data_IF_082275863687
#
_entry.id   IF_082275863687
#
_cell.length_a   1.000
_cell.length_b   1.000
_cell.length_c   1.000
_cell.angle_alpha   90.00
_cell.angle_beta   90.00
_cell.angle_gamma   90.00
#
_symmetry.space_group_name_H-M   'P 1'
#
loop_
_entity.id
_entity.type
_entity.pdbx_description
1 polymer ?
#
# COMPACT_ATOMS: atom_id res chain seq x y z
N UNK A 1 55.06 42.68 -17.36
CA UNK A 1 55.46 42.44 -18.64
C UNK A 1 54.22 41.59 -18.73
N UNK A 2 53.10 42.29 -19.52
CA UNK A 2 52.75 42.63 -20.50
C UNK A 2 51.39 41.72 -21.14
N UNK A 3 50.18 42.49 -20.50
CA UNK A 3 49.10 43.04 -21.86
C UNK A 3 49.18 41.66 -22.81
N UNK A 4 47.88 41.77 -23.56
CA UNK A 4 46.65 42.64 -23.59
C UNK A 4 45.52 41.29 -24.11
N UNK A 5 44.33 42.12 -23.95
CA UNK A 5 43.32 42.62 -25.02
C UNK A 5 42.35 41.69 -25.21
N UNK A 6 41.24 41.71 -25.10
CA UNK A 6 39.87 42.41 -25.32
C UNK A 6 39.21 41.97 -27.17
N UNK A 7 37.79 42.06 -26.52
CA UNK A 7 36.84 42.41 -27.37
C UNK A 7 35.70 41.31 -27.13
N UNK A 8 34.78 42.05 -26.54
CA UNK A 8 33.09 42.21 -27.19
C UNK A 8 32.71 41.57 -28.02
N UNK A 9 31.48 41.00 -27.96
CA UNK A 9 30.29 41.65 -28.34
C UNK A 9 29.21 40.39 -27.96
N UNK A 10 28.44 41.29 -27.29
CA UNK A 10 27.20 41.13 -27.27
C UNK A 10 26.27 42.12 -28.31
N UNK A 11 25.48 41.68 -29.51
CA UNK A 11 23.94 42.20 -28.61
C UNK A 11 22.82 41.23 -29.32
N UNK A 12 21.47 41.36 -28.11
CA UNK A 12 20.28 41.77 -29.05
C UNK A 12 19.35 41.45 -29.93
N UNK A 13 18.16 41.45 -29.50
CA UNK A 13 17.01 41.35 -29.85
C UNK A 13 16.82 39.95 -30.83
N UNK A 14 15.54 39.82 -31.74
CA UNK A 14 14.12 40.38 -31.28
C UNK A 14 13.01 39.65 -31.33
N UNK A 15 12.04 39.92 -30.05
CA UNK A 15 10.87 39.14 -30.45
C UNK A 15 10.42 39.75 -31.81
N UNK A 16 9.48 38.69 -32.39
CA UNK A 16 8.62 39.61 -33.46
C UNK A 16 7.10 38.37 -32.56
N UNK A 17 6.28 39.38 -32.29
CA UNK A 17 4.84 38.99 -32.46
C UNK A 17 3.93 39.10 -33.76
N UNK A 18 3.29 37.86 -34.19
CA UNK A 18 2.11 38.34 -35.71
C UNK A 18 0.99 38.30 -34.72
N UNK A 19 0.74 39.39 -34.93
CA UNK A 19 -1.42 39.45 -34.68
C UNK A 19 -1.93 39.53 -36.39
N UNK A 20 -2.62 39.09 -36.39
CA UNK A 20 -3.15 39.06 -37.99
C UNK A 20 -4.67 38.88 -37.88
N UNK A 21 -5.55 39.85 -37.50
CA UNK A 21 -6.75 40.16 -38.00
C UNK A 21 -7.29 39.89 -39.02
N UNK A 22 -8.71 39.76 -39.18
CA UNK A 22 -9.31 39.18 -40.71
C UNK A 22 -9.52 40.69 -41.26
N UNK A 23 -9.53 40.64 -42.31
CA UNK A 23 -9.70 40.83 -43.56
C UNK A 23 -10.90 41.17 -44.26
N UNK A 24 -12.20 41.37 -43.98
CA UNK A 24 -13.39 41.41 -44.46
C UNK A 24 -13.53 41.43 -45.83
N UNK A 25 -14.68 40.63 -46.81
CA UNK A 25 -14.76 40.85 -48.51
C UNK A 25 -16.11 39.99 -48.80
N UNK A 26 -17.03 40.69 -48.56
CA UNK A 26 -17.73 40.70 -49.98
C UNK A 26 -19.01 39.62 -50.04
N UNK A 27 -20.32 39.89 -49.45
CA UNK A 27 -21.76 39.26 -49.77
C UNK A 27 -21.62 39.40 -51.63
N UNK A 28 -21.97 38.23 -52.11
CA UNK A 28 -22.41 38.76 -53.48
C UNK A 28 -24.41 37.72 -53.49
N UNK A 29 -24.71 38.40 -53.38
CA UNK A 29 -26.29 37.98 -53.25
C UNK A 29 -26.91 37.24 -54.71
N UNK A 30 -27.08 36.21 -54.55
CA UNK A 30 -27.44 35.31 -55.91
C UNK A 30 -28.18 34.30 -55.20
N UNK A 31 -29.97 35.06 -55.85
CA UNK A 31 -31.59 34.12 -56.14
C UNK A 31 -31.60 33.54 -56.88
N UNK A 32 -31.58 32.12 -57.04
CA UNK A 32 -32.27 31.80 -57.86
C UNK A 32 -33.34 31.35 -58.77
N UNK A 33 -33.76 31.61 -59.83
CA UNK A 33 -35.29 31.74 -60.13
C UNK A 33 -36.21 29.87 -59.46
N UNK A 34 -37.33 30.44 -58.90
CA UNK A 34 -38.34 29.61 -58.44
C UNK A 34 -39.16 28.64 -59.57
N UNK A 35 -38.85 27.42 -59.79
CA UNK A 35 -39.25 27.10 -60.88
C UNK A 35 -40.40 26.34 -59.82
N UNK A 36 -41.92 26.62 -60.19
CA UNK A 36 -42.87 25.43 -59.81
C UNK A 36 -42.93 24.32 -60.43
N UNK A 37 -42.62 22.99 -59.89
CA UNK A 37 -42.94 21.81 -61.26
C UNK A 37 -44.25 21.22 -59.54
N UNK A 38 -45.05 21.31 -59.61
CA UNK A 38 -46.05 20.44 -58.75
C UNK A 38 -46.04 18.89 -58.97
N UNK A 39 -44.83 18.06 -58.31
CA UNK A 39 -44.93 16.70 -58.21
C UNK A 39 -45.34 15.98 -57.07
N UNK A 40 -46.78 15.06 -57.62
CA UNK A 40 -47.65 14.44 -56.73
C UNK A 40 -46.05 13.17 -55.93
N UNK A 41 -46.37 13.62 -54.59
CA UNK A 41 -46.18 12.83 -53.74
C UNK A 41 -46.28 11.23 -53.61
N UNK A 42 -45.53 10.54 -54.24
CA UNK A 42 -45.97 8.88 -53.90
C UNK A 42 -46.54 8.83 -52.91
N UNK A 43 -47.72 7.76 -52.50
CA UNK A 43 -47.91 7.41 -50.91
C UNK A 43 -46.99 6.66 -50.40
N UNK A 44 -46.83 6.55 -49.00
CA UNK A 44 -45.90 5.19 -48.24
C UNK A 44 -46.75 4.39 -48.61
N UNK A 45 -45.38 3.28 -48.68
CA UNK A 45 -46.46 1.79 -48.67
C UNK A 45 -46.31 1.42 -47.44
N UNK A 46 -47.77 0.80 -47.13
CA UNK A 46 -48.43 0.28 -46.23
C UNK A 46 -47.22 -0.82 -45.73
N UNK A 47 -47.18 -0.47 -44.43
CA UNK A 47 -46.42 -1.26 -43.67
C UNK A 47 -46.82 -2.69 -43.17
N UNK A 48 -45.72 -3.64 -43.65
CA UNK A 48 -46.65 -4.96 -43.49
C UNK A 48 -46.12 -5.52 -41.98
N UNK A 49 -47.12 -5.46 -41.13
CA UNK A 49 -46.81 -6.21 -39.61
C UNK A 49 -46.16 -7.21 -39.85
N UNK A 50 -44.69 -7.09 -39.30
CA UNK A 50 -43.58 -8.18 -39.10
C UNK A 50 -43.89 -8.85 -37.43
N UNK A 51 -44.32 -10.42 -38.24
CA UNK A 51 -44.88 -10.72 -36.62
C UNK A 51 -43.72 -11.57 -36.34
N UNK A 52 -42.72 -11.49 -36.59
CA UNK A 52 -40.80 -11.67 -36.35
C UNK A 52 -40.20 -10.84 -35.27
N UNK A 53 -40.94 -9.51 -35.25
CA UNK A 53 -40.14 -8.68 -34.55
C UNK A 53 -40.67 -8.79 -32.97
N UNK A 54 -41.65 -9.45 -32.66
CA UNK A 54 -41.79 -9.62 -30.83
C UNK A 54 -41.41 -10.62 -30.87
N UNK A 55 -40.88 -11.54 -31.48
CA UNK A 55 -40.38 -13.07 -30.99
C UNK A 55 -38.59 -12.51 -30.71
N UNK A 56 -38.45 -11.74 -31.66
CA UNK A 56 -36.99 -11.00 -31.38
C UNK A 56 -36.83 -10.68 -30.06
N UNK A 57 -37.74 -9.79 -30.02
CA UNK A 57 -37.62 -9.28 -28.95
C UNK A 57 -38.13 -9.78 -27.28
N UNK A 58 -38.71 -10.63 -27.42
CA UNK A 58 -38.68 -11.33 -26.13
C UNK A 58 -37.96 -12.43 -25.70
N UNK A 59 -36.92 -12.85 -27.23
CA UNK A 59 -35.72 -13.55 -27.01
C UNK A 59 -34.42 -12.62 -26.31
N UNK A 60 -34.42 -11.36 -26.83
CA UNK A 60 -33.52 -10.58 -26.18
C UNK A 60 -33.64 -10.08 -25.03
N UNK A 61 -34.71 -9.86 -24.39
CA UNK A 61 -35.35 -10.25 -22.81
C UNK A 61 -34.83 -10.82 -22.37
N UNK A 62 -35.48 -11.35 -22.79
CA UNK A 62 -35.04 -13.21 -22.10
C UNK A 62 -33.79 -13.39 -22.17
N UNK A 63 -32.86 -13.23 -22.58
CA UNK A 63 -31.43 -13.54 -22.67
C UNK A 63 -30.90 -12.43 -21.55
N UNK A 64 -31.10 -11.30 -21.75
CA UNK A 64 -31.03 -9.71 -21.01
C UNK A 64 -31.35 -10.49 -19.23
N UNK A 65 -32.30 -10.84 -19.05
CA UNK A 65 -33.52 -11.29 -17.72
C UNK A 65 -32.34 -12.57 -17.58
N UNK A 66 -32.29 -13.54 -18.50
CA UNK A 66 -30.98 -14.73 -18.02
C UNK A 66 -29.72 -14.24 -17.52
N UNK A 67 -29.14 -13.34 -18.30
CA UNK A 67 -27.95 -12.92 -18.13
C UNK A 67 -27.91 -11.98 -16.52
N UNK A 68 -28.87 -11.11 -16.47
CA UNK A 68 -28.83 -10.69 -15.16
C UNK A 68 -29.19 -11.76 -14.01
N UNK A 69 -29.96 -12.22 -14.24
CA UNK A 69 -30.17 -13.67 -13.22
C UNK A 69 -28.42 -14.54 -12.94
N UNK A 70 -28.39 -14.56 -14.08
CA UNK A 70 -26.37 -15.23 -13.80
C UNK A 70 -25.57 -14.37 -13.01
N UNK A 71 -25.57 -13.19 -13.31
CA UNK A 71 -25.00 -12.32 -12.94
C UNK A 71 -25.09 -12.14 -11.39
N UNK A 72 -26.86 -11.50 -10.79
CA UNK A 72 -26.97 -12.02 -9.71
C UNK A 72 -26.89 -12.97 -9.07
N UNK A 73 -26.72 -13.99 -9.36
CA UNK A 73 -26.51 -14.89 -8.76
C UNK A 73 -25.01 -15.37 -8.53
N UNK A 74 -24.29 -15.15 -9.29
CA UNK A 74 -22.49 -14.87 -9.12
C UNK A 74 -22.52 -14.06 -8.06
N UNK A 75 -23.17 -13.10 -7.87
CA UNK A 75 -22.98 -11.55 -7.33
C UNK A 75 -23.33 -11.92 -5.90
N UNK A 76 -24.49 -12.74 -5.54
CA UNK A 76 -24.75 -13.19 -4.45
C UNK A 76 -24.15 -14.68 -3.73
N UNK A 77 -23.53 -15.08 -4.90
CA UNK A 77 -22.87 -16.58 -3.89
C UNK A 77 -21.22 -15.72 -4.44
N UNK A 78 -20.87 -14.73 -4.52
CA UNK A 78 -19.58 -14.76 -4.59
C UNK A 78 -19.58 -14.70 -2.36
N UNK A 79 -18.55 -15.39 -2.29
CA UNK A 79 -17.50 -15.09 -0.36
C UNK A 79 -17.08 -14.07 -0.58
N UNK A 80 -18.20 -13.09 0.02
CA UNK A 80 -17.66 -11.90 1.11
C UNK A 80 -16.81 -12.22 1.89
N UNK A 81 -16.47 -13.59 1.75
CA UNK A 81 -15.50 -13.61 3.45
C UNK A 81 -14.45 -14.05 3.12
N UNK A 82 -13.86 -13.29 4.37
CA UNK A 82 -12.37 -13.21 4.50
C UNK A 82 -12.24 -14.85 4.85
N UNK A 83 -11.68 -15.44 4.09
CA UNK A 83 -11.64 -17.11 4.93
C UNK A 83 -10.99 -16.78 6.61
N UNK A 84 -11.45 -17.15 7.28
CA UNK A 84 -11.10 -17.50 8.62
C UNK A 84 -9.34 -18.36 7.90
N UNK A 85 -8.52 -17.56 9.15
CA UNK A 85 -7.76 -18.55 8.94
C UNK A 85 -7.55 -19.66 9.66
N UNK A 86 -7.21 -20.93 8.66
CA UNK A 86 -7.62 -22.16 9.06
C UNK A 86 -6.59 -22.61 9.87
N UNK A 87 -6.12 -22.13 10.70
CA UNK A 87 -4.76 -23.16 11.80
C UNK A 87 -4.08 -23.88 10.75
N UNK A 88 -3.61 -22.94 9.42
CA UNK A 88 -2.61 -24.16 8.86
C UNK A 88 -1.19 -24.01 9.45
N UNK A 89 -0.66 -25.19 9.44
CA UNK A 89 0.93 -24.90 10.35
C UNK A 89 2.21 -24.82 9.15
N UNK A 90 1.47 -24.54 7.75
CA UNK A 90 2.56 -24.12 6.69
C UNK A 90 3.58 -22.75 6.91
N UNK A 91 4.28 -22.54 7.03
CA UNK A 91 5.91 -21.19 7.22
C UNK A 91 6.54 -21.28 6.03
N UNK A 92 6.55 -20.35 6.38
CA UNK A 92 8.07 -19.51 4.92
C UNK A 92 9.36 -20.14 5.61
N UNK A 93 9.68 -21.30 4.62
CA UNK A 93 11.02 -21.55 4.68
C UNK A 93 12.14 -20.86 4.04
N UNK A 94 13.21 -20.72 4.94
CA UNK A 94 14.32 -19.79 4.55
C UNK A 94 15.60 -20.53 4.49
N UNK A 95 16.15 -20.79 3.15
CA UNK A 95 17.71 -21.12 2.93
C UNK A 95 19.09 -20.31 3.45
N UNK A 96 19.59 -20.47 3.47
CA UNK A 96 21.28 -19.78 3.68
C UNK A 96 21.72 -20.16 1.95
N UNK A 97 21.73 -18.89 1.71
CA UNK A 97 23.04 -18.71 0.72
C UNK A 97 24.25 -19.74 0.31
N UNK A 98 24.58 -20.50 -0.67
CA UNK A 98 25.66 -21.19 -0.81
C UNK A 98 26.67 -20.58 -0.36
N UNK A 99 27.64 -21.52 0.40
CA UNK A 99 28.52 -21.40 0.68
C UNK A 99 29.51 -21.49 -0.54
N UNK A 100 30.58 -20.63 -0.64
CA UNK A 100 31.38 -20.89 -1.65
C UNK A 100 32.57 -21.24 -1.05
N UNK A 101 32.73 -22.64 -0.97
CA UNK A 101 34.02 -23.20 -0.34
C UNK A 101 34.61 -23.69 -1.65
N UNK A 102 35.94 -23.40 -1.64
CA UNK A 102 37.23 -23.09 -3.03
C UNK A 102 37.12 -24.81 -3.28
N UNK A 103 36.89 -25.82 -2.36
CA UNK A 103 37.11 -27.37 -3.09
C UNK A 103 35.84 -27.95 -3.75
N UNK A 104 34.21 -27.20 -3.80
CA UNK A 104 33.53 -28.10 -4.22
C UNK A 104 32.88 -26.98 -5.65
N UNK A 105 32.71 -27.20 -6.95
CA UNK A 105 32.06 -26.36 -8.00
C UNK A 105 30.34 -26.07 -7.59
N UNK A 106 30.23 -25.31 -6.58
CA UNK A 106 29.08 -24.91 -6.21
C UNK A 106 28.18 -24.08 -6.95
N UNK A 107 27.23 -24.22 -7.80
CA UNK A 107 26.94 -22.87 -8.90
C UNK A 107 27.20 -21.53 -8.27
N UNK A 108 28.01 -20.52 -8.83
CA UNK A 108 28.82 -19.26 -8.83
C UNK A 108 27.44 -18.81 -8.81
N UNK A 109 27.62 -17.24 -8.62
CA UNK A 109 26.50 -16.08 -8.91
C UNK A 109 25.98 -16.24 -10.19
N UNK A 110 24.43 -15.92 -10.59
CA UNK A 110 23.72 -16.29 -11.53
C UNK A 110 24.07 -15.07 -12.08
N UNK A 111 23.84 -14.87 -13.54
CA UNK A 111 23.34 -13.67 -14.36
C UNK A 111 22.20 -13.13 -14.03
N UNK A 112 22.45 -11.98 -14.36
CA UNK A 112 20.99 -11.28 -14.30
C UNK A 112 19.57 -12.24 -15.17
N UNK A 113 20.58 -12.58 -16.55
CA UNK A 113 19.18 -13.57 -17.22
C UNK A 113 18.71 -14.73 -16.79
N UNK A 114 19.61 -15.50 -15.92
CA UNK A 114 19.69 -16.80 -15.52
C UNK A 114 18.48 -16.45 -14.20
N UNK A 115 18.97 -15.23 -13.32
CA UNK A 115 18.14 -14.91 -11.95
C UNK A 115 16.36 -14.54 -12.34
N UNK A 116 16.26 -13.40 -13.60
CA UNK A 116 15.08 -13.65 -13.83
C UNK A 116 13.79 -14.39 -14.24
N UNK A 117 14.73 -15.03 -15.22
CA UNK A 117 14.31 -16.42 -15.54
C UNK A 117 13.84 -17.51 -14.35
N UNK A 118 14.73 -17.22 -13.58
CA UNK A 118 13.99 -18.26 -12.07
C UNK A 118 12.84 -17.91 -11.05
N UNK A 119 13.33 -16.17 -11.68
CA UNK A 119 12.12 -15.62 -10.16
C UNK A 119 10.70 -15.25 -10.61
N UNK A 120 10.90 -15.20 -12.34
CA UNK A 120 9.78 -14.13 -12.90
C UNK A 120 8.44 -15.39 -12.48
N UNK A 121 8.75 -16.67 -12.71
CA UNK A 121 7.53 -17.46 -13.08
C UNK A 121 6.72 -17.34 -11.40
N UNK A 122 7.39 -16.92 -10.28
CA UNK A 122 7.25 -16.98 -8.97
C UNK A 122 6.00 -15.17 -8.49
N UNK A 123 6.50 -14.55 -9.79
CA UNK A 123 6.09 -13.24 -9.66
C UNK A 123 4.97 -13.20 -10.28
N UNK A 124 3.52 -12.55 -9.50
CA UNK A 124 2.54 -12.61 -9.85
C UNK A 124 2.01 -11.06 -9.61
N UNK A 125 0.60 -10.61 -10.97
CA UNK A 125 -0.23 -9.51 -10.31
C UNK A 125 -1.17 -9.74 -9.30
N UNK A 126 -1.18 -8.61 -9.13
CA UNK A 126 -2.13 -8.51 -7.63
C UNK A 126 -2.97 -7.20 -7.88
N UNK A 127 -4.42 -7.55 -8.42
CA UNK A 127 -5.36 -6.86 -8.98
C UNK A 127 -6.52 -6.94 -7.81
N UNK A 128 -6.65 -5.44 -6.87
CA UNK A 128 -8.27 -5.22 -6.37
C UNK A 128 -8.95 -4.49 -6.90
N UNK A 129 -10.10 -4.67 -6.85
CA UNK A 129 -11.37 -4.34 -6.97
C UNK A 129 -11.99 -3.59 -6.00
N UNK A 130 -12.70 -2.78 -5.98
CA UNK A 130 -14.12 -2.52 -4.95
C UNK A 130 -15.00 -3.37 -5.18
N UNK A 131 -15.33 -3.32 -3.88
CA UNK A 131 -16.49 -3.92 -3.40
C UNK A 131 -17.68 -4.50 -4.43
N UNK A 132 -17.86 -3.87 -5.52
CA UNK A 132 -18.79 -3.50 -7.12
C UNK A 132 -18.14 -3.97 -8.32
N UNK A 133 -16.74 -4.58 -7.98
CA UNK A 133 -16.00 -5.33 -9.17
C UNK A 133 -16.18 -4.96 -10.71
N UNK A 134 -16.42 -3.40 -10.50
CA UNK A 134 -15.99 -2.74 -11.90
C UNK A 134 -14.89 -1.59 -11.88
N UNK A 135 -14.35 -1.07 -11.00
CA UNK A 135 -13.26 -0.10 -10.83
C UNK A 135 -11.80 -1.04 -10.07
N UNK A 136 -10.68 -0.91 -11.01
CA UNK A 136 -9.84 -1.33 -9.89
C UNK A 136 -9.56 -0.06 -9.15
N UNK A 137 -8.92 -1.02 -7.69
CA UNK A 137 -8.84 0.00 -6.54
C UNK A 137 -7.68 0.00 -6.36
N UNK A 138 -6.48 -0.70 -6.45
CA UNK A 138 -5.24 -0.77 -6.42
C UNK A 138 -4.45 -1.68 -7.33
N UNK A 139 -3.44 -1.70 -7.24
CA UNK A 139 -2.61 -2.63 -8.28
C UNK A 139 -0.86 -2.93 -7.53
N UNK A 140 -0.24 -3.87 -7.43
CA UNK A 140 0.64 -4.31 -6.84
C UNK A 140 1.23 -5.85 -7.22
N UNK A 141 2.44 -6.02 -6.69
CA UNK A 141 3.48 -7.49 -7.54
C UNK A 141 2.62 -8.39 -5.52
N UNK A 142 2.86 -9.72 -6.16
CA UNK A 142 3.02 -10.66 -4.90
C UNK A 142 4.16 -11.67 -5.41
N UNK A 143 4.44 -12.36 -4.79
CA UNK A 143 5.31 -13.67 -5.05
C UNK A 143 5.17 -14.91 -4.21
N UNK A 144 4.79 -15.83 -4.90
CA UNK A 144 4.62 -16.97 -4.77
C UNK A 144 5.26 -17.49 -3.22
N UNK A 145 5.11 -17.68 -2.22
CA UNK A 145 5.77 -18.39 -0.94
C UNK A 145 5.68 -19.93 -0.96
N UNK A 146 4.95 -20.43 -1.59
CA UNK A 146 4.52 -21.89 -1.43
C UNK A 146 3.08 -22.42 -1.34
N UNK A 147 3.23 -23.67 -0.97
CA UNK A 147 1.63 -24.71 -0.87
C UNK A 147 1.26 -24.65 0.56
N UNK A 148 -0.09 -24.73 0.38
CA UNK A 148 -0.68 -24.88 2.17
C UNK A 148 -0.13 -26.18 2.67
N UNK A 149 -0.28 -26.51 3.53
CA UNK A 149 -0.29 -28.15 4.21
C UNK A 149 -0.81 -29.39 3.67
N UNK A 150 -2.03 -28.80 3.22
CA UNK A 150 -2.78 -29.88 2.26
C UNK A 150 -2.79 -30.44 0.63
N UNK A 151 -1.17 -29.20 0.38
CA UNK A 151 -1.08 -29.13 -1.08
C UNK A 151 -2.32 -29.09 -1.94
N UNK A 152 -3.33 -27.79 -1.06
CA UNK A 152 -4.55 -27.70 -2.18
C UNK A 152 -4.62 -26.33 -2.55
N UNK A 153 -3.89 -24.94 -1.94
CA UNK A 153 -3.74 -24.08 -2.46
C UNK A 153 -2.47 -23.18 -2.43
N UNK A 154 -2.15 -22.35 -2.68
CA UNK A 154 -1.05 -21.58 -2.44
C UNK A 154 -1.26 -20.24 -1.94
N UNK A 155 0.13 -19.99 -1.21
CA UNK A 155 -0.24 -18.88 -0.29
C UNK A 155 1.23 -18.00 -1.00
N UNK A 156 0.25 -16.58 -0.95
CA UNK A 156 0.94 -15.31 -2.28
C UNK A 156 1.34 -14.46 -1.52
N UNK A 157 2.91 -13.95 -0.97
CA UNK A 157 3.36 -12.34 0.04
C UNK A 157 3.24 -11.69 -0.82
N UNK A 158 2.24 -10.06 -0.09
CA UNK A 158 2.46 -9.25 -0.89
C UNK A 158 2.68 -7.86 0.00
N UNK A 159 2.25 -6.44 -0.51
CA UNK A 159 2.19 -5.61 0.75
C UNK A 159 0.40 -5.37 1.21
N UNK A 160 0.57 -5.23 2.60
CA UNK A 160 -0.85 -5.25 2.99
C UNK A 160 -1.67 -3.50 2.38
N UNK A 161 -0.73 -2.43 2.00
CA UNK A 161 -1.49 -1.50 1.40
C UNK A 161 -1.98 -1.75 0.21
N UNK A 162 -1.25 -2.83 -0.61
CA UNK A 162 -2.22 -3.34 -2.17
C UNK A 162 -3.21 -3.84 -1.76
N UNK A 163 -3.95 -4.85 -0.74
CA UNK A 163 -4.92 -5.49 -0.61
C UNK A 163 -5.93 -5.23 0.82
N UNK A 164 -5.57 -3.91 1.39
CA UNK A 164 -6.52 -3.17 2.75
C UNK A 164 -7.18 -2.48 2.11
N UNK A 165 -8.56 -3.12 1.71
CA UNK A 165 -9.46 -2.45 1.41
C UNK A 165 -10.98 -3.40 2.00
N UNK A 166 -11.84 -2.52 2.60
CA UNK A 166 -13.25 -3.27 2.65
C UNK A 166 -14.31 -4.03 1.59
N UNK A 167 -13.74 -5.88 1.67
CA UNK A 167 -14.76 -6.08 0.72
C UNK A 167 -13.85 -6.02 -0.58
N UNK A 168 -12.74 -6.53 -0.41
CA UNK A 168 -11.71 -6.57 -1.76
C UNK A 168 -13.07 -7.88 -2.74
N UNK A 169 -12.26 -7.57 -3.74
CA UNK A 169 -12.41 -8.46 -4.74
C UNK A 169 -10.88 -8.80 -5.35
N UNK A 170 -10.12 -9.54 -5.23
CA UNK A 170 -8.83 -9.76 -5.67
C UNK A 170 -8.77 -11.09 -6.73
N UNK A 171 -7.71 -10.47 -7.70
CA UNK A 171 -7.13 -11.15 -8.91
C UNK A 171 -5.81 -11.28 -8.62
N UNK A 172 -5.15 -12.63 -8.66
CA UNK A 172 -3.96 -12.78 -9.12
C UNK A 172 -3.57 -12.98 -10.55
N UNK A 173 -2.30 -12.43 -11.16
CA UNK A 173 -2.39 -12.75 -12.79
C UNK A 173 -1.38 -13.23 -12.58
N UNK A 174 -0.53 -14.02 -13.24
CA UNK A 174 0.53 -14.87 -14.10
C UNK A 174 1.38 -14.23 -15.15
N UNK A 175 2.58 -14.42 -15.47
CA UNK A 175 2.89 -13.71 -16.76
C UNK A 175 2.62 -14.36 -18.00
N UNK A 176 1.70 -15.33 -18.35
CA UNK A 176 0.97 -16.16 -19.36
C UNK A 176 -0.71 -15.58 -19.09
N UNK A 177 -0.96 -14.66 -18.09
CA UNK A 177 -2.04 -13.78 -18.06
C UNK A 177 -3.45 -14.68 -17.75
N UNK A 178 -2.73 -15.50 -17.25
CA UNK A 178 -3.25 -16.58 -16.32
C UNK A 178 -4.16 -15.51 -14.94
N UNK A 179 -5.58 -15.87 -14.69
CA UNK A 179 -5.57 -15.11 -13.53
C UNK A 179 -6.54 -16.29 -12.55
N UNK A 180 -6.70 -16.17 -11.47
CA UNK A 180 -7.21 -16.38 -9.53
C UNK A 180 -7.89 -15.24 -9.48
N UNK A 181 -8.93 -16.05 -8.57
CA UNK A 181 -9.34 -15.67 -7.38
C UNK A 181 -8.43 -15.88 -6.19
N UNK A 182 -7.94 -14.68 -5.51
CA UNK A 182 -7.70 -14.54 -3.96
C UNK A 182 -8.31 -14.45 -3.07
N UNK A 183 -7.89 -14.87 -2.06
CA UNK A 183 -8.58 -14.52 -0.82
C UNK A 183 -7.40 -14.14 0.50
N UNK A 184 -7.64 -12.92 1.03
CA UNK A 184 -6.64 -12.54 2.25
C UNK A 184 -6.85 -13.36 3.45
N UNK A 185 -5.99 -14.28 3.30
CA UNK A 185 -5.44 -14.63 4.67
C UNK A 185 -5.24 -13.50 5.98
N UNK A 186 -4.65 -12.71 5.96
CA UNK A 186 -3.92 -11.96 6.90
C UNK A 186 -3.21 -10.31 6.21
N UNK A 187 -2.92 -9.55 6.89
CA UNK A 187 -2.23 -8.73 6.93
C UNK A 187 -1.84 -7.78 7.97
N UNK A 188 -0.62 -6.94 8.10
CA UNK A 188 -0.23 -6.20 8.98
C UNK A 188 0.64 -5.23 8.50
N UNK A 189 -0.57 -4.13 8.78
CA UNK A 189 -0.05 -2.56 8.43
C UNK A 189 0.88 -2.41 8.94
N UNK A 190 1.73 -2.71 10.26
CA UNK A 190 2.97 -2.08 10.44
C UNK A 190 3.90 -2.29 9.62
N UNK A 191 4.29 -3.72 9.67
CA UNK A 191 5.16 -4.21 8.37
C UNK A 191 4.77 -4.18 6.80
N UNK A 192 3.67 -3.31 6.32
CA UNK A 192 3.33 -3.48 5.04
C UNK A 192 3.21 -5.00 4.23
N UNK A 193 3.00 -5.52 5.46
CA UNK A 193 3.11 -7.45 4.96
C UNK A 193 1.47 -7.99 4.48
N UNK A 194 0.84 -8.93 3.77
CA UNK A 194 -0.17 -9.55 3.64
C UNK A 194 0.22 -10.66 2.97
N UNK A 195 -0.46 -11.29 3.06
CA UNK A 195 -0.87 -12.94 2.66
C UNK A 195 -1.93 -13.20 2.09
N UNK A 196 -1.81 -13.50 0.41
CA UNK A 196 -3.06 -14.21 -0.04
C UNK A 196 -3.28 -15.37 -0.20
N UNK A 197 -4.30 -16.14 -0.50
CA UNK A 197 -4.65 -17.65 -0.61
C UNK A 197 -5.53 -17.92 -1.90
N UNK A 198 -4.77 -18.64 -3.11
CA UNK A 198 -5.07 -19.14 -4.29
C UNK A 198 -5.81 -20.48 -3.74
N UNK A 199 -6.67 -20.97 -4.15
CA UNK A 199 -7.21 -22.25 -4.19
C UNK A 199 -6.34 -23.26 -5.67
N UNK A 200 -5.19 -23.38 -5.74
CA UNK A 200 -4.72 -23.98 -7.04
C UNK A 200 -3.45 -23.87 -6.45
N UNK A 201 -2.67 -24.96 -7.11
CA UNK A 201 -1.14 -25.72 -6.96
C UNK A 201 -0.66 -25.26 -8.53
N UNK A 202 -0.75 -24.26 -9.18
CA UNK A 202 -0.80 -23.91 -10.11
C UNK A 202 0.93 -23.06 -10.64
N UNK A 203 0.23 -22.55 -9.52
CA UNK A 203 1.26 -21.38 -8.92
C UNK A 203 3.17 -22.00 -8.61
N UNK A 204 4.30 -21.34 -9.32
CA UNK A 204 5.51 -21.99 -8.79
C UNK A 204 6.03 -21.12 -7.93
N UNK A 205 7.06 -21.80 -6.65
CA UNK A 205 7.27 -21.33 -5.67
C UNK A 205 8.39 -21.03 -5.64
N UNK A 206 8.86 -19.44 -5.21
CA UNK A 206 10.00 -18.74 -5.06
C UNK A 206 10.83 -19.30 -3.99
N UNK A 207 12.36 -19.42 -4.36
CA UNK A 207 13.21 -19.92 -2.86
C UNK A 207 13.72 -18.45 -2.50
N UNK A 208 13.15 -18.33 -0.87
CA UNK A 208 13.91 -17.69 0.23
C UNK A 208 15.02 -18.09 0.55
N UNK A 209 15.59 -16.46 1.06
CA UNK A 209 16.80 -16.46 1.63
C UNK A 209 17.25 -15.77 2.90
N UNK A 210 17.86 -16.43 4.08
CA UNK A 210 17.99 -15.35 5.44
C UNK A 210 18.61 -14.17 4.65
N UNK A 211 18.04 -12.96 5.07
CA UNK A 211 18.17 -11.83 4.87
C UNK A 211 19.81 -11.15 5.59
N UNK A 212 19.63 -11.48 7.10
CA UNK A 212 20.89 -11.86 7.64
C UNK A 212 22.20 -11.80 7.24
N UNK A 213 22.31 -12.01 6.10
CA UNK A 213 23.67 -12.72 5.44
C UNK A 213 24.01 -11.64 4.24
N UNK A 214 23.17 -10.66 3.98
CA UNK A 214 23.08 -9.55 2.99
C UNK A 214 24.33 -8.63 3.77
N UNK A 215 25.02 -8.04 2.95
CA UNK A 215 26.07 -7.19 3.22
C UNK A 215 26.15 -5.85 2.45
N UNK A 216 26.38 -4.78 2.85
CA UNK A 216 26.62 -3.32 1.47
C UNK A 216 27.13 -3.58 0.71
N UNK A 217 26.42 -3.21 0.03
CA UNK A 217 27.76 -3.63 -1.40
C UNK A 217 27.32 -4.81 -2.39
N UNK A 218 26.10 -5.91 -2.15
CA UNK A 218 25.94 -6.70 -2.31
C UNK A 218 24.87 -6.35 -3.75
N UNK A 219 24.95 -7.07 -4.74
CA UNK A 219 24.04 -7.04 -5.90
C UNK A 219 22.82 -7.67 -5.53
N UNK A 220 21.60 -6.58 -5.57
CA UNK A 220 20.50 -7.34 -5.90
C UNK A 220 19.00 -6.71 -7.04
N UNK A 221 18.82 -7.46 -7.01
CA UNK A 221 17.76 -7.40 -7.81
C UNK A 221 15.82 -7.16 -7.47
N UNK A 222 15.11 -6.36 -8.42
CA UNK A 222 13.68 -6.09 -7.90
C UNK A 222 12.95 -6.95 -9.08
N UNK A 223 12.42 -7.35 -8.73
CA UNK A 223 10.88 -7.59 -9.97
C UNK A 223 9.41 -7.20 -9.69
N UNK A 224 8.83 -6.91 -10.35
CA UNK A 224 7.37 -6.44 -10.54
C UNK A 224 6.93 -5.99 -11.43
N UNK A 225 5.92 -4.99 -10.69
CA UNK A 225 4.55 -4.77 -12.22
C UNK A 225 4.95 -3.37 -11.85
N UNK A 226 5.52 -2.17 -12.26
CA UNK A 226 5.10 -0.91 -11.92
C UNK A 226 4.61 -0.32 -12.35
N UNK A 227 3.76 0.12 -12.38
CA UNK A 227 2.32 0.65 -13.16
C UNK A 227 1.32 -0.10 -13.63
N UNK A 228 1.20 -1.41 -12.88
CA UNK A 228 0.41 -1.72 -12.80
C UNK A 228 1.01 -3.14 -13.72
N UNK A 229 -0.08 -4.14 -14.47
CA UNK A 229 -0.09 -5.56 -14.92
C UNK A 229 0.50 -5.28 -16.34
N UNK A 230 0.44 -3.99 -16.75
CA UNK A 230 0.82 -3.54 -18.21
C UNK A 230 2.49 -3.52 -18.63
N UNK A 231 2.78 -3.28 -17.22
CA UNK A 231 4.56 -3.73 -17.34
C UNK A 231 5.26 -4.78 -16.78
N UNK A 232 4.45 -6.09 -16.15
CA UNK A 232 4.17 -7.14 -15.34
C UNK A 232 5.85 -7.93 -15.88
N UNK A 233 6.50 -8.41 -14.90
CA UNK A 233 8.11 -8.53 -14.89
C UNK A 233 8.67 -7.98 -15.01
N UNK A 234 8.75 -6.40 -14.57
CA UNK A 234 9.83 -5.46 -14.59
C UNK A 234 11.09 -5.78 -14.09
N UNK A 235 12.06 -5.98 -14.57
CA UNK A 235 12.98 -6.65 -13.83
C UNK A 235 14.19 -5.25 -13.41
N UNK A 236 14.68 -4.69 -12.66
CA UNK A 236 15.56 -3.68 -11.87
C UNK A 236 16.69 -3.85 -11.41
N UNK A 237 17.80 -3.72 -11.16
CA UNK A 237 19.06 -4.30 -10.57
C UNK A 237 19.77 -2.93 -9.67
N UNK A 238 20.56 -3.21 -8.57
CA UNK A 238 20.96 -2.11 -7.65
C UNK A 238 22.02 -2.88 -6.73
N UNK A 239 22.25 -2.54 -5.88
CA UNK A 239 22.78 -3.02 -4.89
C UNK A 239 22.37 -2.53 -3.50
N UNK A 240 22.70 -3.57 -2.20
CA UNK A 240 22.92 -3.02 -0.93
C UNK A 240 23.15 -1.70 -0.28
N UNK A 241 22.37 -0.58 -0.35
CA UNK A 241 23.19 0.55 0.11
C UNK A 241 23.46 0.67 1.66
N UNK A 242 22.11 0.14 2.54
CA UNK A 242 21.96 -0.03 3.66
C UNK A 242 21.61 -0.95 4.47
N UNK A 243 21.91 -2.05 5.52
CA UNK A 243 21.26 -3.13 6.18
C UNK A 243 20.81 -2.40 7.24
N UNK A 244 19.21 -2.91 7.66
CA UNK A 244 18.19 -2.44 9.12
C UNK A 244 18.30 -0.83 9.23
N UNK A 245 17.95 -0.37 8.41
CA UNK A 245 17.64 1.22 8.48
C UNK A 245 16.48 1.11 8.80
N UNK A 246 15.93 2.06 9.99
CA UNK A 246 14.80 2.46 10.31
C UNK A 246 13.89 3.15 9.34
N UNK A 247 13.12 3.41 9.09
CA UNK A 247 11.96 3.84 8.04
C UNK A 247 10.39 3.63 8.82
N UNK A 248 10.05 5.04 8.53
CA UNK A 248 8.63 4.89 9.00
C UNK A 248 7.69 4.42 8.12
N UNK A 249 6.65 3.72 8.78
CA UNK A 249 5.41 2.71 8.14
C UNK A 249 4.48 3.97 7.73
N UNK A 250 3.52 3.80 6.70
CA UNK A 250 2.61 4.65 6.22
C UNK A 250 1.83 4.92 7.56
N UNK A 251 1.70 4.30 8.79
CA UNK A 251 1.19 4.40 9.92
C UNK A 251 2.04 4.96 11.31
N UNK A 252 3.09 5.32 10.92
CA UNK A 252 3.73 5.92 11.70
C UNK A 252 4.77 4.99 13.03
N UNK A 253 4.71 3.71 12.50
CA UNK A 253 5.72 2.51 12.70
C UNK A 253 6.91 2.45 12.46
N UNK A 254 8.03 2.41 12.88
CA UNK A 254 9.08 2.13 12.45
C UNK A 254 9.39 0.73 12.46
N UNK A 255 10.18 0.18 10.81
CA UNK A 255 10.11 -0.74 10.53
C UNK A 255 12.17 -0.53 10.05
N UNK A 256 12.58 -1.57 10.41
CA UNK A 256 14.30 -2.18 9.99
C UNK A 256 13.91 -2.61 8.59
N UNK A 257 14.49 -1.78 7.91
CA UNK A 257 14.39 -2.19 6.23
C UNK A 257 16.00 -2.23 5.44
N UNK A 258 15.88 -3.28 4.20
CA UNK A 258 17.30 -3.31 3.68
C UNK A 258 16.52 -1.73 2.53
N UNK A 259 18.16 -0.99 2.50
CA UNK A 259 17.63 0.21 1.80
C UNK A 259 18.95 -0.57 0.71
N UNK A 260 18.06 0.02 -0.79
CA UNK A 260 18.97 -0.85 -2.01
C UNK A 260 18.82 0.49 -3.05
N UNK A 261 20.02 0.26 -4.27
CA UNK A 261 19.35 1.64 -5.35
C UNK A 261 19.34 0.84 -6.38
N UNK A 262 18.24 -0.54 -6.44
CA UNK A 262 17.18 -1.06 -7.69
C UNK A 262 16.02 -0.18 -7.87
N UNK A 263 16.11 0.51 -8.65
CA UNK A 263 14.70 1.64 -8.77
C UNK A 263 13.27 0.66 -8.04
N UNK A 264 12.13 1.82 -7.36
CA UNK A 264 11.24 0.67 -7.56
C UNK A 264 10.10 2.37 -7.38
N UNK A 265 9.13 1.34 -7.93
CA UNK A 265 7.83 2.24 -8.64
C UNK A 265 6.75 2.02 -7.82
N UNK A 266 5.41 3.24 -7.79
CA UNK A 266 4.32 2.36 -7.62
C UNK A 266 4.09 0.64 -8.36
N UNK A 267 3.30 -0.35 -7.91
CA UNK A 267 3.03 -1.14 -8.39
C UNK A 267 4.50 -2.24 -8.31
N UNK A 268 5.46 -2.15 -7.71
CA UNK A 268 6.82 -3.15 -7.60
C UNK A 268 6.42 -3.03 -6.01
N UNK A 269 5.28 -2.82 -5.51
CA UNK A 269 5.33 -2.92 -3.58
C UNK A 269 4.26 -4.50 -3.79
N UNK A 270 5.15 -5.42 -2.77
CA UNK A 270 4.85 -6.84 -2.94
C UNK A 270 5.75 -8.10 -3.73
N UNK A 271 6.62 -7.06 -4.74
CA UNK A 271 7.40 -7.65 -5.12
C UNK A 271 8.79 -7.97 -4.70
N UNK A 272 9.55 -9.19 -5.23
CA UNK A 272 10.48 -9.35 -4.51
C UNK A 272 11.95 -8.37 -4.35
N UNK A 273 12.82 -8.60 -3.87
CA UNK A 273 13.91 -8.24 -3.60
C UNK A 273 14.66 -9.37 -3.70
N UNK A 274 15.67 -10.08 -4.92
CA UNK A 274 16.35 -11.23 -4.98
C UNK A 274 18.03 -10.86 -4.81
N UNK A 275 18.53 -12.07 -4.09
CA UNK A 275 19.72 -11.68 -4.30
C UNK A 275 20.82 -12.43 -5.51
N UNK A 276 21.74 -12.83 -5.35
CA UNK A 276 22.68 -12.95 -7.20
C UNK A 276 22.58 -14.74 -7.42
N UNK A 277 21.85 -15.57 -6.47
CA UNK A 277 21.56 -16.47 -6.40
C UNK A 277 19.65 -17.05 -6.95
N UNK A 278 19.05 -15.78 -7.27
CA UNK A 278 17.78 -15.59 -7.37
C UNK A 278 17.03 -15.73 -6.22
N UNK A 279 17.69 -15.97 -5.16
CA UNK A 279 16.85 -16.21 -4.10
C UNK A 279 16.14 -14.73 -3.51
N UNK A 280 14.97 -14.80 -2.71
CA UNK A 280 14.14 -13.32 -2.30
C UNK A 280 14.86 -13.66 -0.89
N UNK A 281 15.27 -12.31 -0.61
CA UNK A 281 15.83 -11.55 0.78
C UNK A 281 14.86 -10.44 1.62
N UNK A 282 13.67 -10.42 0.96
CA UNK A 282 13.08 -9.07 1.36
C UNK A 282 11.33 -8.90 -0.05
N UNK A 283 11.00 -8.02 0.66
CA UNK A 283 9.77 -8.02 -0.19
C UNK A 283 9.67 -6.28 -0.36
N UNK A 284 10.05 -5.76 -1.70
CA UNK A 284 10.04 -4.03 -1.96
C UNK A 284 8.35 -3.74 -1.73
N UNK A 285 8.76 -2.13 -1.34
CA UNK A 285 7.53 -1.43 -0.67
C UNK A 285 7.51 -0.12 -1.32
N UNK A 286 6.89 -0.04 -2.27
CA UNK A 286 6.84 1.80 -2.44
C UNK A 286 6.84 2.54 -1.71
N UNK A 287 5.48 2.40 -0.24
CA UNK A 287 5.38 2.89 0.70
C UNK A 287 6.22 3.32 1.92
N UNK A 288 6.97 2.62 1.85
CA UNK A 288 7.95 2.80 2.94
C UNK A 288 9.31 3.93 2.42
N UNK A 289 9.47 3.56 1.12
CA UNK A 289 10.05 4.51 0.28
C UNK A 289 9.36 6.27 0.25
N UNK A 290 10.02 7.13 1.08
CA UNK A 290 9.69 8.65 1.19
C UNK A 290 9.59 9.00 -0.07
N UNK A 291 8.33 9.52 -0.24
CA UNK A 291 8.38 10.38 -2.15
C UNK A 291 9.50 11.34 -2.26
N UNK A 292 10.40 11.33 -1.03
CA UNK A 292 11.03 12.70 -1.73
C UNK A 292 12.94 12.20 -1.75
N UNK A 293 12.85 10.75 -1.96
CA UNK A 293 14.32 10.46 -1.90
C UNK A 293 14.20 9.67 -3.37
N UNK A 294 14.85 10.13 -4.51
CA UNK A 294 15.03 9.53 -5.88
C UNK A 294 16.20 8.68 -5.41
N UNK A 295 15.94 7.79 -6.00
CA UNK A 295 16.81 6.44 -6.04
C UNK A 295 17.31 5.68 -5.13
N UNK A 296 16.23 5.47 -4.19
CA UNK A 296 16.18 4.29 -2.68
C UNK A 296 15.36 3.65 -2.25
N UNK A 297 15.41 2.87 -2.83
CA UNK A 297 14.84 1.46 -2.85
C UNK A 297 14.34 0.96 -1.43
N UNK A 298 12.97 0.82 -0.67
CA UNK A 298 13.52 -0.33 0.66
C UNK A 298 12.60 -1.53 0.14
N UNK A 299 13.04 -2.86 1.31
CA UNK A 299 12.36 -3.97 1.23
C UNK A 299 12.33 -4.21 2.79
N UNK A 300 11.34 -4.84 3.13
CA UNK A 300 11.70 -5.63 4.41
C UNK A 300 12.32 -7.05 4.21
N UNK A 301 12.98 -7.17 5.33
CA UNK A 301 13.86 -8.36 5.12
C UNK A 301 13.25 -9.61 5.12
N UNK A 302 13.79 -10.58 4.85
CA UNK A 302 12.98 -12.20 5.01
C UNK A 302 12.55 -12.75 6.13
N UNK A 303 13.59 -12.22 6.75
CA UNK A 303 13.74 -12.96 8.12
C UNK A 303 12.40 -12.26 8.76
N UNK A 304 11.76 -11.25 8.68
CA UNK A 304 11.24 -9.99 9.25
C UNK A 304 10.10 -10.88 8.68
N UNK A 305 10.03 -10.66 7.37
CA UNK A 305 8.48 -11.82 6.65
C UNK A 305 8.49 -12.59 6.75
N UNK A 306 9.11 -13.65 6.97
CA UNK A 306 9.03 -15.20 7.95
C UNK A 306 7.77 -14.94 9.03
N UNK A 307 8.61 -14.14 10.04
CA UNK A 307 7.89 -14.13 11.03
C UNK A 307 6.42 -13.59 11.09
N UNK A 308 6.06 -12.64 10.25
CA UNK A 308 4.53 -12.17 10.45
C UNK A 308 4.13 -13.11 9.40
N UNK A 309 4.70 -13.57 8.06
CA UNK A 309 3.67 -14.26 7.56
C UNK A 309 3.23 -15.72 8.32
N UNK A 310 4.25 -16.05 8.87
CA UNK A 310 4.32 -17.47 9.59
C UNK A 310 2.34 -17.05 10.70
N UNK A 311 2.31 -15.56 11.23
CA UNK A 311 1.62 -15.29 11.99
C UNK A 311 0.36 -15.18 11.74
N UNK A 312 0.36 -14.27 10.32
CA UNK A 312 -0.48 -14.57 9.45
C UNK A 312 -1.54 -15.69 8.90
N UNK A 313 -0.58 -16.71 8.39
CA UNK A 313 -1.04 -17.92 8.03
C UNK A 313 -1.63 -18.41 9.16
N UNK A 314 -1.08 -18.37 10.63
CA UNK A 314 -1.95 -19.50 11.53
C UNK A 314 -3.20 -19.04 12.25
N UNK A 315 -3.32 -17.14 12.79
CA UNK A 315 -3.83 -16.69 13.31
C UNK A 315 -4.75 -15.78 12.36
N UNK A 316 -4.52 -15.72 11.04
CA UNK A 316 -5.04 -14.45 10.52
C UNK A 316 -4.59 -13.02 10.92
N UNK A 317 -3.76 -12.76 11.81
CA UNK A 317 -2.77 -11.39 12.30
C UNK A 317 -1.65 -11.79 12.98
N UNK A 318 -1.35 -10.53 13.35
CA UNK A 318 -0.03 -10.59 14.23
C UNK A 318 -0.39 -10.57 15.85
N UNK A 319 0.20 -11.67 16.80
CA UNK A 319 -0.26 -11.74 18.33
C UNK A 319 0.68 -10.97 18.83
N UNK A 320 -0.08 -10.85 20.56
CA UNK A 320 0.74 -10.38 21.31
C UNK A 320 1.58 -8.99 20.98
N UNK A 321 1.19 -8.14 20.18
CA UNK A 321 1.73 -7.02 19.74
C UNK A 321 1.54 -5.78 21.23
N UNK A 322 2.47 -5.64 21.91
CA UNK A 322 1.97 -4.57 23.11
C UNK A 322 1.55 -3.06 22.09
N UNK A 323 0.31 -2.41 22.70
CA UNK A 323 -0.18 -1.09 22.38
C UNK A 323 -0.66 -0.41 23.19
N UNK A 324 -0.67 0.92 23.32
CA UNK A 324 -1.51 1.63 24.22
C UNK A 324 -2.86 1.48 23.70
N UNK A 325 -3.48 1.15 22.67
CA UNK A 325 -4.66 1.33 22.08
C UNK A 325 -5.08 2.70 21.90
N UNK A 326 -4.32 4.14 21.46
CA UNK A 326 -4.58 5.45 20.98
C UNK A 326 -3.93 5.71 19.47
N UNK A 327 -5.20 6.98 19.41
CA UNK A 327 -4.74 7.53 18.09
C UNK A 327 -4.23 8.71 18.84
N UNK A 328 -3.12 9.38 17.75
CA UNK A 328 -2.22 10.74 18.37
C UNK A 328 -2.12 11.38 17.50
N UNK A 329 -1.59 12.58 17.85
CA UNK A 329 -0.79 13.53 17.09
C UNK A 329 0.44 14.19 17.62
N UNK A 330 1.06 14.07 17.62
CA UNK A 330 2.48 15.31 17.41
C UNK A 330 1.87 16.63 18.24
N UNK A 331 2.00 16.94 19.48
CA UNK A 331 1.52 18.71 19.75
C UNK A 331 1.82 19.62 18.83
N UNK A 332 3.12 19.83 18.01
CA UNK A 332 3.45 20.42 17.02
C UNK A 332 2.58 20.84 16.22
N UNK A 333 1.76 20.21 15.52
CA UNK A 333 1.16 19.55 14.18
C UNK A 333 -0.58 20.47 14.85
N UNK A 334 -0.89 21.08 16.15
CA UNK A 334 -1.76 21.67 15.83
C UNK A 334 -1.50 22.96 16.47
N UNK A 335 -1.89 24.27 16.25
CA UNK A 335 -1.52 25.47 16.74
C UNK A 335 -1.28 25.65 18.10
N UNK A 336 -2.53 25.74 18.70
CA UNK A 336 -2.95 25.88 19.94
C UNK A 336 -1.85 24.72 21.37
N UNK A 337 -1.73 23.70 20.73
CA UNK A 337 -1.38 22.89 21.51
C UNK A 337 0.57 23.59 21.71
N UNK A 338 0.76 23.54 20.69
CA UNK A 338 2.17 24.03 20.55
C UNK A 338 2.44 25.52 21.14
N UNK A 339 1.85 26.11 21.52
CA UNK A 339 1.26 27.17 21.88
C UNK A 339 1.48 27.05 23.44
N UNK A 340 0.79 25.75 23.90
CA UNK A 340 0.76 25.62 25.30
C UNK A 340 2.31 24.89 25.81
N UNK A 341 2.51 23.80 25.02
CA UNK A 341 3.88 23.06 25.28
C UNK A 341 5.22 24.01 25.57
N UNK A 342 5.28 25.41 24.55
CA UNK A 342 6.19 26.73 24.94
C UNK A 342 5.98 27.45 25.75
N UNK A 343 4.59 27.71 26.26
CA UNK A 343 4.35 28.77 27.37
C UNK A 343 4.35 27.63 28.64
N UNK A 344 4.54 26.17 28.66
CA UNK A 344 4.38 25.59 29.86
C UNK A 344 5.64 24.70 30.25
N UNK A 345 6.65 25.09 29.42
CA UNK A 345 7.66 24.30 29.76
C UNK A 345 8.00 22.33 29.32
N UNK A 346 6.95 22.49 28.27
CA UNK A 346 6.70 21.09 28.48
C UNK A 346 7.52 20.40 26.78
N UNK A 347 8.08 18.85 27.16
CA UNK A 347 8.64 18.44 26.08
C UNK A 347 8.32 18.56 24.90
N UNK A 348 9.40 19.00 23.90
CA UNK A 348 9.22 19.54 22.38
C UNK A 348 8.59 17.99 21.71
N UNK A 349 8.54 16.98 21.98
CA UNK A 349 7.69 15.84 21.63
C UNK A 349 6.17 15.19 21.93
N UNK A 350 6.13 16.18 23.24
CA UNK A 350 4.59 16.22 23.14
C UNK A 350 3.27 15.12 22.68
N UNK A 351 2.68 14.73 22.60
CA UNK A 351 1.66 14.05 21.76
C UNK A 351 0.26 13.89 22.44
N UNK A 352 -0.87 14.85 21.82
CA UNK A 352 -2.11 14.74 22.19
C UNK A 352 -2.89 13.79 21.75
N UNK A 353 -3.38 12.96 22.45
CA UNK A 353 -4.32 11.84 22.50
C UNK A 353 -5.59 12.16 21.68
N UNK A 354 -5.50 11.94 19.65
CA UNK A 354 -6.87 12.64 19.65
C UNK A 354 -7.87 11.23 19.75
N UNK A 355 -7.87 9.51 19.71
CA UNK A 355 -9.08 9.19 20.11
C UNK A 355 -8.34 8.03 21.20
N UNK A 356 -8.95 7.43 22.20
CA UNK A 356 -8.71 6.11 23.02
C UNK A 356 -10.02 4.78 22.56
N UNK A 357 -8.51 4.34 22.08
CA UNK A 357 -9.85 2.93 21.10
C UNK A 357 -10.39 1.99 22.36
N UNK A 358 -11.51 1.36 21.52
CA UNK A 358 -12.00 0.24 22.90
C UNK A 358 -11.08 -0.82 23.05
N UNK A 359 -10.90 -1.31 24.08
CA UNK A 359 -10.07 -1.94 24.42
C UNK A 359 -8.41 -1.67 24.85
N UNK A 360 -8.51 -0.26 24.73
CA UNK A 360 -7.33 0.59 25.89
C UNK A 360 -7.75 0.48 27.17
N UNK A 361 -6.36 -0.44 28.12
CA UNK A 361 -6.51 0.25 29.51
C UNK A 361 -6.85 1.82 29.78
N UNK A 362 -6.15 2.62 29.00
CA UNK A 362 -7.10 4.17 29.34
C UNK A 362 -8.02 4.51 29.95
N UNK A 363 -9.08 3.55 28.83
CA UNK A 363 -10.17 4.00 29.55
C UNK A 363 -10.29 3.49 31.40
N UNK A 364 -9.47 2.97 31.58
CA UNK A 364 -9.91 2.65 33.38
C UNK A 364 -9.53 3.93 33.88
N UNK A 365 -8.74 5.13 33.38
CA UNK A 365 -8.44 5.95 33.85
C UNK A 365 -9.10 7.66 34.10
N UNK A 366 -8.58 8.71 34.24
CA UNK A 366 -8.91 9.50 34.24
C UNK A 366 -8.51 10.42 32.74
N UNK A 367 -7.62 9.78 31.85
CA UNK A 367 -7.20 10.12 30.63
C UNK A 367 -8.26 10.20 29.67
N UNK A 368 -8.82 11.47 28.97
CA UNK A 368 -9.23 11.87 28.00
C UNK A 368 -8.29 12.45 26.72
N UNK A 369 -9.62 12.47 25.55
CA UNK A 369 -9.42 12.79 24.27
C UNK A 369 -9.09 14.55 24.64
N UNK A 370 -7.91 15.16 23.80
CA UNK A 370 -7.43 16.14 23.88
C UNK A 370 -6.19 16.41 25.11
N UNK A 371 -5.86 15.39 26.33
CA UNK A 371 -4.95 15.48 26.65
C UNK A 371 -3.41 15.08 26.07
N UNK A 372 -2.52 15.50 26.72
CA UNK A 372 -0.53 15.45 26.02
C UNK A 372 -0.44 14.38 27.12
N UNK A 373 0.32 13.47 26.73
CA UNK A 373 1.11 12.63 27.18
C UNK A 373 2.41 13.52 27.17
N UNK A 374 3.43 13.60 27.86
CA UNK A 374 4.65 14.44 28.02
C UNK A 374 5.88 13.46 28.64
N UNK A 375 5.67 12.34 29.20
CA UNK A 375 6.21 11.60 29.78
C UNK A 375 6.20 10.25 29.67
N UNK A 376 7.44 9.03 29.86
CA UNK A 376 6.79 8.14 30.09
C UNK A 376 8.15 7.51 31.04
N UNK A 377 7.41 6.48 31.53
CA UNK A 377 7.85 5.71 32.83
C UNK A 377 9.35 7.35 33.56
N UNK A 378 8.59 7.74 33.92
CA UNK A 378 9.68 9.53 33.95
C UNK A 378 10.63 10.03 32.98
N UNK A 379 10.38 9.75 31.70
CA UNK A 379 11.51 10.24 30.81
C UNK A 379 10.60 10.99 30.04
N UNK A 380 10.81 12.41 30.01
CA UNK A 380 10.34 12.98 29.16
C UNK A 380 10.35 12.77 27.52
N UNK A 381 9.03 13.01 26.49
CA UNK A 381 9.16 13.15 25.59
C UNK A 381 9.40 13.96 24.39
N UNK A 382 10.85 13.83 24.45
CA UNK A 382 12.16 14.95 23.67
C UNK A 382 11.60 14.83 22.67
N UNK A 383 11.02 13.42 21.55
CA UNK A 383 10.47 13.18 20.54
C UNK A 383 9.43 12.43 21.26
N UNK A 384 8.58 11.87 20.46
CA UNK A 384 7.46 10.86 20.17
C UNK A 384 8.04 9.48 19.76
N UNK A 385 9.39 9.17 19.64
CA UNK A 385 9.75 7.82 19.54
C UNK A 385 10.08 7.35 20.65
N UNK A 386 11.14 8.27 21.79
CA UNK A 386 10.69 7.94 23.40
C UNK A 386 9.16 6.82 23.42
N UNK A 387 8.32 7.28 23.72
CA UNK A 387 7.04 6.39 23.55
C UNK A 387 6.94 5.13 22.93
N UNK A 388 7.34 5.54 21.94
CA UNK A 388 7.52 4.47 20.65
C UNK A 388 8.13 3.14 20.94
N UNK A 389 9.47 3.65 21.38
CA UNK A 389 10.55 2.70 21.81
C UNK A 389 10.27 1.74 22.86
N UNK A 390 9.50 2.38 23.89
CA UNK A 390 9.32 2.03 25.11
C UNK A 390 7.90 0.85 24.93
N UNK A 391 6.92 1.14 24.06
CA UNK A 391 5.70 -0.05 23.29
C UNK A 391 6.36 -0.63 22.52
N UNK A 392 7.58 -0.55 21.69
CA UNK A 392 7.60 -1.38 21.16
C UNK A 392 8.29 -2.52 21.98
N UNK A 393 9.73 -2.35 22.82
CA UNK A 393 10.20 -3.09 23.49
C UNK A 393 9.26 -3.47 25.02
N UNK A 394 8.53 -3.71 24.95
CA UNK A 394 7.24 -3.70 25.94
C UNK A 394 6.76 -4.86 25.55
N UNK A 395 5.99 -6.07 26.79
CA UNK A 395 4.86 -6.84 26.42
C UNK A 395 3.80 -6.66 26.60
N UNK A 396 3.03 -7.36 26.46
CA UNK A 396 1.25 -7.52 26.86
C UNK A 396 1.14 -7.35 28.09
N UNK A 397 0.41 -6.78 28.90
CA UNK A 397 0.72 -6.82 30.21
C UNK A 397 1.26 -5.57 31.32
N UNK A 398 2.45 -5.29 30.43
CA UNK A 398 3.50 -4.36 31.07
C UNK A 398 2.70 -3.19 31.51
N UNK A 399 3.27 -2.33 32.18
CA UNK A 399 2.60 -1.43 33.13
C UNK A 399 4.24 -0.42 32.98
N UNK A 400 3.03 0.87 32.25
CA UNK A 400 3.94 2.25 32.17
C UNK A 400 2.78 3.14 32.58
N UNK A 401 4.05 4.16 33.63
CA UNK A 401 3.62 5.51 33.98
C UNK A 401 3.78 6.40 32.88
N UNK A 402 2.18 7.03 32.71
CA UNK A 402 2.21 8.20 31.75
C UNK A 402 2.17 9.27 32.82
N UNK A 403 2.74 10.59 32.18
CA UNK A 403 2.55 12.14 32.98
C UNK A 403 1.80 12.41 31.80
N UNK A 404 0.51 13.02 32.11
CA UNK A 404 -0.47 13.57 31.84
C UNK A 404 -0.27 15.27 31.76
N UNK A 405 -0.27 15.54 30.98
CA UNK A 405 -0.96 17.06 30.70
C UNK A 405 -2.13 17.69 29.85
N UNK A 406 -3.54 18.05 31.04
CA UNK A 406 -4.46 18.43 30.60
C UNK A 406 -4.26 20.16 30.21
N UNK A 407 -5.27 20.73 29.19
CA UNK A 407 -5.15 21.56 28.92
C UNK A 407 -6.48 22.19 29.43
N UNK A 408 -6.95 23.16 30.36
CA UNK A 408 -8.48 23.58 30.79
C UNK A 408 -8.97 24.79 29.73
N UNK A 409 -10.33 24.68 29.87
CA UNK A 409 -11.08 25.77 29.03
C UNK A 409 -10.27 27.17 29.68
N UNK A 410 -9.23 27.53 30.35
CA UNK A 410 -8.82 29.12 30.47
C UNK A 410 -7.23 29.00 30.19
N UNK A 411 -7.17 27.46 29.34
CA UNK A 411 -5.98 27.68 28.67
C UNK A 411 -4.94 27.52 30.14
N UNK A 412 -5.65 27.43 31.66
CA UNK A 412 -3.77 26.25 32.25
C UNK A 412 -4.16 24.78 32.55
N UNK A 413 -2.28 24.33 32.54
CA UNK A 413 -1.84 23.05 32.89
C UNK A 413 -1.83 22.91 33.41
N UNK A 414 -2.66 21.59 33.70
CA UNK A 414 -2.74 20.40 34.53
C UNK A 414 -1.40 19.26 34.35
N UNK A 415 -0.77 18.68 35.43
CA UNK A 415 -0.43 17.44 34.93
C UNK A 415 -0.62 16.56 36.14
N UNK A 416 -0.58 15.61 35.69
CA UNK A 416 -1.11 14.01 36.67
C UNK A 416 -0.23 13.24 35.93
N UNK A 417 -0.03 11.80 36.63
CA UNK A 417 0.50 10.98 36.26
C UNK A 417 -0.68 9.44 36.44
N UNK A 418 -0.69 8.67 35.95
CA UNK A 418 -1.55 7.40 35.14
C UNK A 418 -0.59 6.27 35.14
N UNK A 419 -0.85 4.97 35.69
CA UNK A 419 -0.45 3.93 35.22
C UNK A 419 -1.57 3.38 34.78
N UNK A 420 -0.91 2.30 33.22
CA UNK A 420 -1.62 1.77 32.48
C UNK A 420 -1.00 0.65 32.06
N UNK A 421 -1.34 -0.56 31.47
CA UNK A 421 -1.22 -2.01 30.97
C UNK A 421 -0.70 -1.44 29.19
N UNK A 422 -0.03 -2.10 28.73
CA UNK A 422 0.32 -2.69 27.20
C UNK A 422 -0.94 -3.64 26.90
N UNK A 423 -1.92 -3.30 26.33
CA UNK A 423 -2.86 -4.19 25.85
C UNK A 423 -2.19 -5.09 24.46
N UNK A 424 -2.47 -6.17 24.47
CA UNK A 424 -2.66 -6.61 22.89
C UNK A 424 -3.36 -6.19 22.10
N UNK A 425 -2.57 -5.58 20.58
CA UNK A 425 -3.38 -4.68 19.52
C UNK A 425 -4.46 -5.81 18.98
N UNK A 426 -4.68 -7.11 19.07
CA UNK A 426 -5.93 -7.80 18.59
C UNK A 426 -7.03 -7.35 19.37
N UNK A 427 -6.47 -7.09 20.54
CA UNK A 427 -8.16 -6.40 21.35
C UNK A 427 -8.49 -4.97 21.16
N UNK A 428 -7.97 -4.42 20.21
CA UNK A 428 -8.95 -2.83 20.19
C UNK A 428 -9.21 -2.82 18.90
N UNK A 429 -10.32 -2.70 19.01
CA UNK A 429 -10.80 -2.20 18.29
C UNK A 429 -11.38 -0.28 17.75
N UNK A 430 -11.41 -0.23 16.49
CA UNK A 430 -12.22 1.49 16.37
C UNK A 430 -13.49 1.53 17.16
N UNK A 431 -13.22 3.39 18.31
CA UNK A 431 -14.88 3.44 17.94
C UNK A 431 -15.84 3.61 16.74
N UNK A 432 -16.83 3.11 17.04
CA UNK A 432 -17.99 3.66 16.15
C UNK A 432 -18.21 4.73 15.28
N UNK A 433 -17.57 5.36 14.68
CA UNK A 433 -17.65 6.39 14.30
C UNK A 433 -19.27 7.01 13.87
N UNK A 434 -19.76 7.79 14.77
CA UNK A 434 -20.55 8.53 14.88
C UNK A 434 -20.04 9.43 14.02
N UNK A 435 -20.26 9.45 12.43
CA UNK A 435 -19.88 10.92 11.77
C UNK A 435 -19.31 12.51 12.23
N UNK A 436 -17.90 12.52 12.29
CA UNK A 436 -17.21 13.72 12.61
C UNK A 436 -15.92 13.73 12.63
N UNK A 437 -15.28 13.95 11.80
CA UNK A 437 -13.51 13.54 12.12
C UNK A 437 -13.03 15.25 12.88
N UNK A 438 -13.77 14.96 13.82
CA UNK A 438 -13.21 17.13 14.55
C UNK A 438 -12.21 16.60 15.54
N UNK A 439 -11.57 16.67 15.25
CA UNK A 439 -10.48 17.02 16.49
C UNK A 439 -11.20 16.71 18.16
N UNK A 440 -11.10 17.22 18.90
CA UNK A 440 -11.72 17.40 20.21
C UNK A 440 -11.15 18.80 20.51
N UNK A 441 -11.37 20.31 19.95
CA UNK A 441 -10.54 20.88 20.24
C UNK A 441 -11.42 21.76 21.67
N UNK A 442 -10.75 21.38 23.17
CA UNK A 442 -11.41 21.85 24.22
C UNK A 442 -12.23 23.50 24.32
N UNK A 443 -12.02 24.20 23.44
CA UNK A 443 -12.76 25.46 23.06
C UNK A 443 -13.90 25.66 21.76
N UNK A 444 -14.86 25.64 21.48
CA UNK A 444 -15.55 25.99 21.52
C UNK A 444 -16.55 26.95 22.39
#
# INVERSE_FOLDING_TARGET
MDENMNKDVNPHEEASSYNAQPTGGYYSNYTPPVNNYYQQQPQPPKKKKKKGSLVVLVIVVLTLVFSAVVIGYKILNYPLSQETPSGDDTKLELSKPPVVDNETPIDGPLSAKEIYKKVNDSSVGVIVYSGNATQVQSEGTGIVMGYNSDNTATYIITCAHVINTKNPKIIVQTADDKQYDAYVVGLDVKTDIGVLRVNSTDLKPADFAESSTLEVGDPVYAIGNPGGTQFFGSFTNGMVSAIGRPVDSPVGYEVSCIQHTAPINPGNSGGALVNQYGQVVGINSSKIAAEDYEGMGFAVPSVTVKEIVDELIKNGKVMNRPVLGIEFSPATNNQVYSIMVRANDLPSGAIVIAEISNGSDLLNTEVKEGDMIIAVNGKNLDSYDVLMEVIENGKVGDKLTLTIARVDGNYKVSKFDVTVKLVDETTISEKQSTNESSFPFPFE
#
